data_IF_252451374085
#
_entry.id   IF_252451374085
#
_cell.length_a   1.000
_cell.length_b   1.000
_cell.length_c   1.000
_cell.angle_alpha   90.00
_cell.angle_beta   90.00
_cell.angle_gamma   90.00
#
_symmetry.space_group_name_H-M   'P 1'
#
loop_
_entity.id
_entity.type
_entity.pdbx_description
1 polymer ?
#
# COMPACT_ATOMS: atom_id res chain seq x y z
N UNK A 1 -7.14 0.14 8.03
CA UNK A 1 -6.89 -0.82 7.50
C UNK A 1 -7.72 -2.14 6.15
N UNK A 2 -7.73 -2.01 4.86
CA UNK A 2 -8.37 -3.42 4.25
C UNK A 2 -7.56 -4.04 3.36
N UNK A 3 -7.77 -5.71 4.01
CA UNK A 3 -7.37 -6.28 2.90
C UNK A 3 -7.85 -7.09 2.15
N UNK A 4 -7.53 -8.38 1.02
CA UNK A 4 -8.50 -9.04 -0.12
C UNK A 4 -6.98 -9.45 -1.00
N UNK A 5 -7.78 -10.41 -1.57
CA UNK A 5 -6.80 -10.96 -2.45
C UNK A 5 -7.33 -10.29 -3.66
N UNK A 6 -6.42 -9.98 -4.91
CA UNK A 6 -6.74 -8.99 -6.10
C UNK A 6 -6.38 -9.87 -7.26
N UNK A 7 -6.65 -10.84 -7.97
CA UNK A 7 -6.52 -11.59 -8.45
C UNK A 7 -5.56 -12.52 -8.21
N UNK A 8 -4.54 -12.89 -8.55
CA UNK A 8 -3.14 -13.33 -7.78
C UNK A 8 -2.47 -12.93 -6.55
N UNK A 9 -2.64 -11.51 -6.57
CA UNK A 9 -1.81 -10.58 -5.58
C UNK A 9 -2.76 -10.00 -4.12
N UNK A 10 -1.93 -10.69 -3.21
CA UNK A 10 -2.39 -10.25 -1.84
C UNK A 10 -2.44 -8.43 -1.23
N UNK A 11 -3.21 -8.22 -1.31
CA UNK A 11 -3.54 -6.55 -1.23
C UNK A 11 -4.17 -6.15 0.20
N UNK A 12 -3.06 -5.30 0.73
CA UNK A 12 -3.28 -4.56 1.96
C UNK A 12 -3.44 -2.88 1.75
N UNK A 13 -4.58 -2.41 2.17
CA UNK A 13 -4.66 -0.89 1.72
C UNK A 13 -4.84 -0.71 3.47
N UNK A 14 -3.76 0.78 3.72
CA UNK A 14 -3.56 1.38 4.65
C UNK A 14 -4.80 2.38 4.70
N UNK A 15 -5.78 2.52 6.19
CA UNK A 15 -6.21 3.48 6.12
C UNK A 15 -5.55 4.96 6.49
N UNK A 16 -5.62 6.30 6.37
CA UNK A 16 -4.92 7.66 6.69
C UNK A 16 -4.38 7.50 7.74
N UNK A 17 -4.52 7.08 8.68
CA UNK A 17 -3.42 6.68 9.83
C UNK A 17 -2.44 5.73 9.90
N UNK A 18 -2.79 4.48 9.24
CA UNK A 18 -1.85 3.47 8.66
C UNK A 18 -0.76 4.01 8.01
N UNK A 19 -1.36 4.39 6.78
CA UNK A 19 -0.57 5.76 5.70
C UNK A 19 0.36 6.81 5.72
N UNK A 20 0.27 7.40 7.05
CA UNK A 20 1.21 8.43 7.36
C UNK A 20 2.11 7.36 8.39
N UNK A 21 1.86 6.75 9.06
CA UNK A 21 2.73 5.81 9.76
C UNK A 21 3.64 4.94 9.26
N UNK A 22 3.09 3.99 8.06
CA UNK A 22 4.24 3.64 7.18
C UNK A 22 5.02 4.53 6.26
N UNK A 23 4.62 5.48 6.13
CA UNK A 23 5.10 6.86 5.31
C UNK A 23 6.41 7.16 5.74
N UNK A 24 6.43 7.78 7.07
CA UNK A 24 7.36 7.87 7.90
C UNK A 24 8.34 6.81 8.52
N UNK A 25 7.76 5.84 8.56
CA UNK A 25 8.56 4.92 8.93
C UNK A 25 9.73 4.27 8.09
N UNK A 26 8.84 4.40 6.68
CA UNK A 26 9.73 3.38 5.76
C UNK A 26 10.60 4.61 5.11
N UNK A 27 10.50 6.16 5.13
CA UNK A 27 10.77 6.93 5.01
C UNK A 27 10.63 7.47 3.74
N UNK A 28 9.58 7.34 2.90
CA UNK A 28 9.15 7.22 1.83
C UNK A 28 9.59 8.50 0.65
N UNK A 29 9.54 9.97 1.66
CA UNK A 29 9.60 11.04 1.40
C UNK A 29 11.12 11.49 1.25
N UNK A 30 11.80 10.50 1.70
CA UNK A 30 13.95 10.43 1.24
C UNK A 30 13.77 9.46 0.30
N UNK A 31 13.13 9.26 -0.30
CA UNK A 31 13.43 7.89 -1.80
C UNK A 31 12.16 8.38 -2.70
N UNK A 32 11.14 9.11 -2.39
CA UNK A 32 10.16 9.46 -3.43
C UNK A 32 9.29 10.99 -2.51
N UNK A 33 9.84 11.88 -3.18
CA UNK A 33 8.81 13.15 -2.14
C UNK A 33 7.97 12.87 -3.02
N UNK A 34 6.69 13.63 -2.55
CA UNK A 34 6.06 14.08 -2.87
C UNK A 34 4.50 12.59 -3.17
N UNK A 35 5.22 11.35 -2.50
CA UNK A 35 4.56 10.09 -2.42
C UNK A 35 3.82 9.63 -1.12
N UNK A 36 3.08 8.76 -0.95
CA UNK A 36 2.60 8.40 0.44
C UNK A 36 2.02 6.61 0.00
N UNK A 37 2.70 6.49 1.00
CA UNK A 37 2.59 4.66 1.03
C UNK A 37 0.79 4.61 1.53
N UNK A 38 0.37 3.89 0.76
CA UNK A 38 -1.37 3.46 0.48
C UNK A 38 -1.56 2.39 1.19
N UNK A 39 -0.36 1.55 0.93
CA UNK A 39 -0.72 0.18 0.75
C UNK A 39 0.47 -1.28 0.29
N UNK A 40 0.93 -2.54 0.39
CA UNK A 40 1.38 -3.01 0.25
C UNK A 40 0.88 -4.01 -1.17
N UNK A 41 1.06 -4.61 -1.97
CA UNK A 41 0.83 -5.43 -2.62
C UNK A 41 2.03 -6.88 -3.04
N UNK A 42 0.96 -7.92 -2.39
CA UNK A 42 2.28 -8.97 -2.49
C UNK A 42 3.31 -9.42 -0.98
N UNK A 43 2.73 -8.30 -0.37
CA UNK A 43 3.81 -8.50 0.88
C UNK A 43 5.34 -7.60 0.37
N UNK A 44 5.81 -8.07 -1.05
CA UNK A 44 7.24 -7.30 -1.31
C UNK A 44 6.93 -5.96 -1.92
N UNK A 45 6.12 -5.82 -2.48
CA UNK A 45 5.58 -4.16 -3.17
C UNK A 45 4.92 -3.16 -2.16
N UNK A 46 5.42 -1.97 -2.22
CA UNK A 46 4.51 -0.58 -1.81
C UNK A 46 3.65 -0.12 -2.71
N UNK A 47 1.98 -0.02 -2.35
CA UNK A 47 1.45 1.05 -3.17
C UNK A 47 1.37 1.92 -2.46
N UNK A 48 2.23 3.10 -3.67
CA UNK A 48 2.23 4.38 -3.19
C UNK A 48 1.45 5.27 -4.10
N UNK A 49 0.71 6.89 -3.42
CA UNK A 49 0.18 7.53 -3.97
C UNK A 49 0.73 8.85 -4.14
N UNK A 50 0.39 9.37 -5.27
CA UNK A 50 1.61 10.66 -5.50
C UNK A 50 0.10 12.02 -5.00
N UNK A 51 0.41 13.32 -4.99
CA UNK A 51 -0.10 14.18 -5.16
C UNK A 51 -1.64 14.60 -5.86
N UNK A 52 -1.75 14.01 -7.45
CA UNK A 52 -2.61 13.89 -8.09
C UNK A 52 -3.59 13.08 -7.57
N UNK A 53 -3.11 12.01 -6.80
CA UNK A 53 -4.59 11.08 -6.70
C UNK A 53 -4.36 9.58 -7.08
N UNK A 54 -2.95 9.70 -7.80
CA UNK A 54 -2.48 8.25 -8.72
C UNK A 54 -1.84 7.56 -8.12
N UNK A 55 -2.01 6.02 -8.22
CA UNK A 55 -1.93 5.08 -7.52
C UNK A 55 -0.32 4.66 -8.11
N UNK A 56 0.65 4.01 -7.71
CA UNK A 56 1.67 3.07 -8.53
C UNK A 56 2.14 2.21 -7.22
N UNK A 57 2.87 1.20 -7.81
CA UNK A 57 3.40 0.24 -6.83
C UNK A 57 5.07 0.60 -7.29
N UNK A 58 5.78 0.03 -6.16
CA UNK A 58 7.36 0.57 -6.01
C UNK A 58 7.87 -0.63 -5.35
N UNK A 59 9.04 -1.55 -5.50
CA UNK A 59 9.42 -2.59 -4.53
C UNK A 59 10.07 -1.94 -3.51
N UNK A 60 9.64 -2.38 -2.09
CA UNK A 60 9.92 -2.36 -0.62
C UNK A 60 11.58 -1.98 -0.54
N UNK A 61 12.03 -2.87 -1.39
CA UNK A 61 14.09 -2.96 -1.52
C UNK A 61 14.27 -3.10 -2.73
N UNK A 62 15.45 -2.28 -3.60
CA UNK A 62 15.18 -0.94 -3.21
C UNK A 62 14.03 0.53 -3.80
N UNK A 63 13.58 0.98 -2.84
CA UNK A 63 12.61 2.00 -3.58
C UNK A 63 12.96 2.96 -4.06
N UNK A 64 12.26 3.16 -5.42
CA UNK A 64 13.51 4.40 -6.31
C UNK A 64 12.36 4.39 -7.35
N UNK A 65 12.01 5.85 -7.64
CA UNK A 65 11.31 6.33 -8.32
C UNK A 65 11.33 5.47 -10.21
N UNK A 66 12.86 5.12 -10.29
CA UNK A 66 12.81 4.21 -11.57
C UNK A 66 12.28 2.79 -11.63
N UNK A 67 11.81 2.02 -10.45
CA UNK A 67 10.87 1.26 -10.56
C UNK A 67 9.65 1.38 -10.13
N UNK A 68 8.78 2.53 -10.65
CA UNK A 68 7.37 3.07 -10.29
C UNK A 68 7.01 2.43 -11.26
N UNK A 69 5.39 1.40 -10.94
CA UNK A 69 5.12 0.78 -12.08
C UNK A 69 3.73 1.44 -11.65
N UNK A 70 2.80 2.39 -12.70
CA UNK A 70 1.45 2.46 -12.54
C UNK A 70 0.60 1.78 -12.39
N UNK A 71 0.12 1.60 -11.15
CA UNK A 71 -1.42 0.30 -10.83
C UNK A 71 -2.40 0.91 -10.22
N UNK A 72 -3.60 0.12 -10.84
CA UNK A 72 -5.16 0.78 -10.97
C UNK A 72 -5.16 -0.37 -9.81
N UNK A 73 -6.17 -0.09 -8.55
CA UNK A 73 -6.80 -0.46 -7.68
C UNK A 73 -7.91 -0.71 -8.35
N UNK A 74 -8.36 -1.79 -8.87
CA UNK A 74 -9.65 -2.23 -9.46
C UNK A 74 -11.04 -1.86 -8.60
N UNK A 75 -11.10 -0.87 -8.55
CA UNK A 75 -12.96 -0.39 -7.33
C UNK A 75 -13.38 -2.01 -7.36
N UNK A 76 -13.91 -2.74 -8.07
CA UNK A 76 -14.57 -3.68 -8.30
C UNK A 76 -13.73 -5.03 -7.08
N UNK A 77 -12.65 -4.88 -6.29
CA UNK A 77 -12.63 -5.58 -5.59
C UNK A 77 -13.62 -6.23 -4.48
N UNK A 78 -13.16 -7.03 -4.55
CA UNK A 78 -14.48 -8.19 -3.38
C UNK A 78 -13.29 -8.17 -2.15
N UNK A 79 -12.97 -7.03 -1.72
CA UNK A 79 -12.36 -6.84 -0.51
C UNK A 79 -12.83 -6.95 0.32
N UNK A 80 -13.16 -8.35 0.74
CA UNK A 80 -14.01 -9.31 1.70
C UNK A 80 -13.06 -8.28 3.13
N UNK A 81 -13.71 -7.32 3.96
CA UNK A 81 -12.87 -7.36 4.95
C UNK A 81 -12.85 -8.48 5.92
N UNK A 82 -11.73 -8.61 5.56
CA UNK A 82 -10.79 -10.19 6.37
C UNK A 82 -11.06 -9.26 8.03
N UNK A 83 -12.44 -9.36 8.38
CA UNK A 83 -12.60 -8.98 9.84
C UNK A 83 -11.41 -10.18 10.93
N UNK A 84 -10.46 -10.88 10.80
CA UNK A 84 -10.17 -12.13 11.67
C UNK A 84 -8.88 -10.98 11.70
N UNK A 85 -8.84 -9.80 11.94
CA UNK A 85 -8.21 -9.13 13.24
C UNK A 85 -8.77 -10.01 14.59
N UNK A 86 -8.61 -10.88 14.83
CA UNK A 86 -8.00 -11.99 15.53
C UNK A 86 -7.25 -11.45 16.55
N UNK A 87 -6.89 -9.79 17.24
CA UNK A 87 -6.69 -9.98 18.06
C UNK A 87 -7.05 -10.33 19.39
N UNK A 88 -6.54 -11.46 19.94
CA UNK A 88 -6.37 -11.87 20.83
C UNK A 88 -6.36 -10.73 22.34
N UNK A 89 -7.84 -10.57 22.46
CA UNK A 89 -7.74 -9.78 23.82
C UNK A 89 -7.35 -10.97 24.76
N UNK A 90 -7.14 -10.85 26.12
CA UNK A 90 -6.16 -11.12 26.79
C UNK A 90 -6.92 -10.70 28.25
#
# INVERSE_FOLDING_TARGET
MIEGWNDDQYLILFDEIESGEASERYRIDDALPGFTIVGLLGWDDFIVRNEQGRTFTVPTVPINTAELQPYEISKDLPLTLDSDATGRIK
#
